data_IF_250893263331
#
_entry.id   IF_250893263331
#
_cell.length_a   1.000
_cell.length_b   1.000
_cell.length_c   1.000
_cell.angle_alpha   90.00
_cell.angle_beta   90.00
_cell.angle_gamma   90.00
#
_symmetry.space_group_name_H-M   'P 1'
#
loop_
_entity.id
_entity.type
_entity.pdbx_description
1 polymer ?
#
# COMPACT_ATOMS: atom_id res chain seq x y z
N UNK A 1 -31.64 -19.93 -2.75
CA UNK A 1 -30.60 -19.36 -3.30
C UNK A 1 -30.18 -18.03 -3.45
N UNK A 2 -31.06 -17.01 -3.46
CA UNK A 2 -31.01 -16.08 -3.94
C UNK A 2 -30.69 -15.26 -2.33
N UNK A 3 -30.54 -15.19 -1.41
CA UNK A 3 -30.88 -15.00 0.04
C UNK A 3 -28.81 -14.79 0.31
N UNK A 4 -29.08 -16.39 -0.20
CA UNK A 4 -27.12 -16.58 0.23
C UNK A 4 -26.40 -16.20 -0.69
N UNK A 5 -26.78 -15.98 -2.06
CA UNK A 5 -25.73 -14.80 -2.51
C UNK A 5 -25.92 -13.84 -2.59
N UNK A 6 -26.59 -12.69 -1.92
CA UNK A 6 -26.96 -11.71 -1.47
C UNK A 6 -26.27 -11.66 0.04
N UNK A 7 -25.56 -12.10 1.11
CA UNK A 7 -24.71 -12.63 1.85
C UNK A 7 -23.12 -12.74 1.37
N UNK A 8 -23.36 -13.46 0.19
CA UNK A 8 -21.91 -13.08 0.37
C UNK A 8 -21.49 -11.62 -0.21
N UNK A 9 -22.57 -11.76 -1.12
CA UNK A 9 -22.47 -10.04 -1.64
C UNK A 9 -21.64 -8.67 -0.84
N UNK A 10 -22.91 -8.97 0.24
CA UNK A 10 -22.15 -8.07 1.56
C UNK A 10 -21.07 -8.28 2.25
N UNK A 11 -20.58 -9.59 2.18
CA UNK A 11 -19.63 -10.02 2.83
C UNK A 11 -18.12 -9.32 1.91
N UNK A 12 -18.48 -9.66 0.55
CA UNK A 12 -17.23 -8.94 0.01
C UNK A 12 -17.39 -7.25 -0.06
N UNK A 13 -18.25 -6.92 0.43
CA UNK A 13 -18.33 -5.19 -0.05
C UNK A 13 -17.80 -5.09 1.20
N UNK A 14 -17.70 -5.53 2.44
CA UNK A 14 -17.76 -5.21 3.66
C UNK A 14 -15.97 -5.63 4.03
N UNK A 15 -15.37 -6.47 2.90
CA UNK A 15 -14.00 -7.23 2.70
C UNK A 15 -13.40 -6.18 2.23
N UNK A 16 -13.98 -5.51 1.11
CA UNK A 16 -13.50 -4.21 0.00
C UNK A 16 -13.45 -2.98 1.07
N UNK A 17 -14.60 -2.66 1.89
CA UNK A 17 -13.63 -1.31 2.63
C UNK A 17 -12.98 -1.14 3.33
N UNK A 18 -13.03 -2.61 4.09
CA UNK A 18 -11.54 -3.10 5.01
C UNK A 18 -10.34 -2.90 4.38
N UNK A 19 -10.21 -3.45 2.70
CA UNK A 19 -9.06 -3.14 2.32
C UNK A 19 -8.78 -1.74 2.34
N UNK A 20 -9.52 -0.51 1.67
CA UNK A 20 -9.41 0.38 1.67
C UNK A 20 -9.14 1.20 3.13
N UNK A 21 -9.60 0.82 4.34
CA UNK A 21 -8.88 1.24 5.52
C UNK A 21 -7.35 0.99 6.06
N UNK A 22 -7.49 -0.57 5.52
CA UNK A 22 -5.53 -0.68 5.64
C UNK A 22 -4.90 -0.06 4.15
N UNK A 23 -5.52 0.38 3.39
CA UNK A 23 -4.47 0.93 2.42
C UNK A 23 -4.19 2.64 3.28
N UNK A 24 -5.18 3.04 3.53
CA UNK A 24 -5.25 4.02 4.27
C UNK A 24 -4.05 4.30 5.34
N UNK A 25 -4.08 3.31 6.40
CA UNK A 25 -3.23 3.00 7.61
C UNK A 25 -1.58 2.75 7.19
N UNK A 26 -1.67 2.07 5.99
CA UNK A 26 -0.24 1.95 5.37
C UNK A 26 0.40 2.97 5.14
N UNK A 27 -0.62 3.80 4.27
CA UNK A 27 -0.14 5.08 3.88
C UNK A 27 0.58 6.31 4.78
N UNK A 28 -0.58 6.34 5.83
CA UNK A 28 -0.12 7.26 6.93
C UNK A 28 0.87 6.61 7.56
N UNK A 29 1.26 5.21 8.07
CA UNK A 29 2.27 4.58 8.46
C UNK A 29 4.06 4.96 7.71
N UNK A 30 3.55 4.87 6.54
CA UNK A 30 4.62 5.28 5.28
C UNK A 30 5.30 6.88 5.60
N UNK A 31 3.88 7.49 5.71
CA UNK A 31 4.61 9.19 5.58
C UNK A 31 4.90 9.74 7.23
N UNK A 32 4.65 8.69 8.52
CA UNK A 32 5.14 8.86 9.56
C UNK A 32 6.63 8.29 9.73
N UNK A 33 7.23 7.09 8.83
CA UNK A 33 8.41 6.58 8.77
C UNK A 33 9.13 7.43 8.06
N UNK A 34 8.70 8.13 6.78
CA UNK A 34 9.59 8.89 5.97
C UNK A 34 9.59 10.47 6.91
N UNK A 35 8.58 11.13 7.42
CA UNK A 35 8.80 12.17 8.45
C UNK A 35 9.77 12.15 9.31
N UNK A 36 9.81 10.83 10.35
CA UNK A 36 10.73 10.44 11.35
C UNK A 36 12.08 10.60 10.64
N UNK A 37 12.48 10.18 9.79
CA UNK A 37 13.56 9.60 8.59
C UNK A 37 14.03 11.36 8.40
N UNK A 38 13.28 11.52 8.18
CA UNK A 38 13.82 13.10 7.14
C UNK A 38 14.17 14.00 8.27
N UNK A 39 13.07 13.91 10.16
CA UNK A 39 13.30 14.23 11.05
C UNK A 39 14.85 14.00 11.42
N UNK A 40 15.00 12.37 11.82
CA UNK A 40 16.85 12.32 11.79
C UNK A 40 17.88 12.73 11.20
N UNK A 41 17.47 12.80 9.73
CA UNK A 41 18.81 13.34 8.68
C UNK A 41 19.22 14.57 8.97
N UNK A 42 17.54 15.36 9.03
CA UNK A 42 18.69 17.06 9.13
C UNK A 42 18.55 17.78 10.49
N UNK A 43 18.24 17.05 11.93
CA UNK A 43 17.68 17.65 12.91
C UNK A 43 18.50 16.66 14.09
N UNK A 44 18.52 15.66 13.54
CA UNK A 44 19.18 14.33 14.70
C UNK A 44 20.82 14.50 14.33
N UNK A 45 20.54 15.27 15.72
CA UNK A 45 22.90 15.37 15.47
C UNK A 45 23.06 13.83 16.59
N UNK A 46 23.15 12.85 15.35
CA UNK A 46 23.63 11.52 15.74
C UNK A 46 24.77 11.40 15.15
N UNK A 47 25.34 10.36 15.92
CA UNK A 47 26.77 10.08 15.75
C UNK A 47 26.39 9.13 13.83
N UNK A 48 27.32 9.78 12.87
CA UNK A 48 27.36 8.87 11.73
C UNK A 48 27.21 7.56 11.94
N UNK A 49 27.17 6.28 12.19
CA UNK A 49 27.09 4.65 12.42
C UNK A 49 25.75 4.72 13.02
N UNK A 50 25.27 5.32 14.04
CA UNK A 50 23.96 5.16 13.88
C UNK A 50 22.56 5.85 13.37
N UNK A 51 22.67 6.96 12.36
CA UNK A 51 22.27 7.36 11.57
C UNK A 51 22.35 6.34 10.24
N UNK A 52 23.21 5.99 9.83
CA UNK A 52 23.37 4.95 9.00
C UNK A 52 21.92 3.55 9.34
N UNK A 53 22.34 3.28 10.80
CA UNK A 53 21.56 2.48 11.29
C UNK A 53 20.43 2.34 11.41
N UNK A 54 19.65 3.55 11.54
CA UNK A 54 18.46 3.88 11.34
C UNK A 54 17.96 4.13 10.01
N UNK A 55 19.02 4.28 8.96
CA UNK A 55 18.75 4.83 7.41
C UNK A 55 18.18 3.37 6.94
N UNK A 56 18.76 2.43 7.28
CA UNK A 56 18.91 1.15 6.60
C UNK A 56 17.81 0.67 7.29
N UNK A 57 17.47 0.69 8.55
CA UNK A 57 16.17 -0.03 9.48
C UNK A 57 14.95 0.54 9.18
N UNK A 58 14.49 1.83 9.47
CA UNK A 58 13.33 2.64 7.97
C UNK A 58 13.46 2.30 6.46
N UNK A 59 14.35 1.78 5.58
CA UNK A 59 14.01 1.78 4.10
C UNK A 59 13.42 0.26 4.48
N UNK A 60 14.16 -0.67 5.20
CA UNK A 60 13.52 -2.04 5.06
C UNK A 60 11.80 -2.10 5.93
N UNK A 61 11.92 -1.31 6.89
CA UNK A 61 10.43 -1.02 7.20
C UNK A 61 9.57 -0.44 6.13
N UNK A 62 10.00 0.56 5.41
CA UNK A 62 9.12 1.02 4.36
C UNK A 62 8.95 -0.21 3.11
N UNK A 63 9.80 -0.65 3.07
CA UNK A 63 9.75 -1.83 1.62
C UNK A 63 8.98 -2.90 2.44
N UNK A 64 9.01 -3.54 3.50
CA UNK A 64 7.86 -4.59 4.25
C UNK A 64 6.52 -3.81 3.67
N UNK A 65 6.64 -2.68 3.99
CA UNK A 65 4.94 -1.90 4.35
C UNK A 65 4.65 -1.89 2.90
N UNK A 66 5.49 -1.31 1.71
CA UNK A 66 5.25 -1.61 0.01
C UNK A 66 5.00 -2.70 -0.10
N UNK A 67 5.70 -4.02 0.01
CA UNK A 67 5.31 -5.57 -0.32
C UNK A 67 3.47 -5.70 0.14
N UNK A 68 3.77 -5.29 1.06
CA UNK A 68 2.24 -5.97 1.77
C UNK A 68 1.09 -4.41 1.08
N UNK A 69 1.43 -3.86 0.81
CA UNK A 69 0.57 -2.86 -0.21
C UNK A 69 0.22 -3.27 -1.74
N UNK A 70 0.82 -3.91 -2.05
CA UNK A 70 0.62 -4.64 -3.44
C UNK A 70 0.22 -5.84 -3.12
N UNK A 71 0.05 -6.57 -1.87
CA UNK A 71 -0.99 -7.89 -1.54
C UNK A 71 -2.29 -7.26 -1.77
N UNK A 72 -1.98 -6.32 -0.48
CA UNK A 72 -3.66 -5.83 -0.17
C UNK A 72 -4.26 -5.44 -2.16
N UNK A 73 -3.78 -4.50 -2.39
CA UNK A 73 -3.97 -4.73 -3.82
C UNK A 73 -4.46 -6.21 -4.52
N UNK A 74 -3.76 -6.88 -4.36
CA UNK A 74 -4.01 -7.92 -5.66
C UNK A 74 -5.21 -8.63 -4.37
N UNK A 75 -5.38 -8.44 -3.90
CA UNK A 75 -6.53 -9.05 -2.69
C UNK A 75 -7.92 -8.34 -2.82
N UNK A 76 -7.38 -6.61 -2.80
CA UNK A 76 -8.81 -5.87 -3.34
C UNK A 76 -9.66 -5.94 -5.03
N UNK A 77 -8.58 -6.68 -5.99
CA UNK A 77 -9.15 -6.64 -7.27
C UNK A 77 -9.51 -8.27 -7.15
N UNK A 78 -9.34 -9.48 -6.43
CA UNK A 78 -9.98 -10.42 -6.22
C UNK A 78 -11.51 -10.03 -5.42
N UNK A 79 -11.77 -9.32 -4.46
CA UNK A 79 -13.05 -8.91 -4.20
C UNK A 79 -14.00 -8.16 -4.80
N UNK A 80 -12.85 -7.35 -5.70
CA UNK A 80 -13.88 -6.34 -7.17
C UNK A 80 -14.40 -7.30 -8.10
N UNK A 81 -13.29 -8.39 -8.57
CA UNK A 81 -13.92 -9.34 -9.67
C UNK A 81 -15.04 -10.13 -9.10
N UNK A 82 -14.85 -10.68 -7.55
CA UNK A 82 -16.47 -11.66 -7.30
C UNK A 82 -17.47 -11.04 -7.36
N UNK A 83 -17.68 -9.01 -6.80
CA UNK A 83 -18.39 -8.35 -6.73
C UNK A 83 -18.84 -8.35 -7.88
N UNK A 84 -18.13 -8.06 -9.23
CA UNK A 84 -18.67 -7.75 -10.60
C UNK A 84 -19.48 -8.98 -10.74
N UNK A 85 -19.05 -10.06 -10.41
CA UNK A 85 -20.01 -11.64 -10.56
C UNK A 85 -21.13 -11.25 -10.56
N UNK A 86 -21.25 -11.44 -9.04
CA UNK A 86 -22.68 -11.42 -8.30
C UNK A 86 -23.46 -9.88 -8.55
N UNK A 87 -22.90 -9.09 -8.86
CA UNK A 87 -23.93 -7.69 -9.56
C UNK A 87 -24.03 -7.92 -10.66
N UNK A 88 -23.74 -8.49 -11.76
CA UNK A 88 -24.29 -9.32 -12.86
C UNK A 88 -25.53 -10.18 -12.89
N UNK A 89 -25.28 -11.03 -11.52
CA UNK A 89 -26.28 -12.20 -11.73
C UNK A 89 -27.79 -11.73 -11.01
N UNK A 90 -27.36 -11.21 -9.62
CA UNK A 90 -28.43 -9.98 -8.56
C UNK A 90 -28.88 -9.54 -9.62
N UNK A 91 -28.68 -8.54 -10.68
CA UNK A 91 -29.10 -7.41 -10.94
C UNK A 91 -29.46 -6.35 -10.01
N UNK A 92 -28.81 -5.89 -8.78
CA UNK A 92 -28.51 -5.18 -7.94
C UNK A 92 -28.32 -4.03 -8.06
N UNK A 93 -28.51 -2.78 -7.86
CA UNK A 93 -28.23 -1.50 -7.96
C UNK A 93 -26.83 -1.47 -7.52
N UNK A 94 -25.44 -1.35 -8.49
CA UNK A 94 -24.20 -1.15 -8.14
C UNK A 94 -24.11 -0.55 -7.19
N UNK A 95 -23.52 -0.65 -5.61
CA UNK A 95 -22.80 0.04 -4.47
C UNK A 95 -22.07 1.14 -4.91
N UNK A 96 -21.35 1.04 -5.63
CA UNK A 96 -20.61 2.08 -6.60
C UNK A 96 -21.03 2.79 -7.68
N UNK A 97 -20.89 3.81 -7.01
CA UNK A 97 -21.18 4.78 -8.43
C UNK A 97 -20.21 5.06 -9.33
N UNK A 98 -20.56 5.05 -10.34
CA UNK A 98 -19.81 4.41 -11.64
C UNK A 98 -18.57 5.88 -11.52
N UNK A 99 -17.61 5.08 -11.34
CA UNK A 99 -16.18 5.66 -11.36
C UNK A 99 -15.24 4.17 -11.10
N UNK A 100 -15.55 3.43 -11.66
CA UNK A 100 -14.68 2.25 -11.80
C UNK A 100 -13.03 2.59 -12.27
N UNK A 101 -13.33 4.14 -13.66
CA UNK A 101 -11.98 4.12 -13.62
C UNK A 101 -11.21 5.37 -13.05
N UNK A 102 -11.75 5.85 -12.16
CA UNK A 102 -10.85 6.41 -11.43
C UNK A 102 -10.14 5.51 -10.15
N UNK A 103 -10.78 4.49 -9.87
CA UNK A 103 -10.14 3.67 -9.00
C UNK A 103 -8.72 2.86 -9.50
N UNK A 104 -8.85 2.33 -10.97
CA UNK A 104 -7.79 1.96 -11.87
C UNK A 104 -6.72 3.13 -11.98
N UNK A 105 -7.19 3.92 -12.28
CA UNK A 105 -5.88 5.44 -11.77
C UNK A 105 -5.67 5.34 -10.52
N UNK A 106 -6.17 5.22 -9.69
CA UNK A 106 -5.76 5.36 -8.05
C UNK A 106 -4.61 4.01 -7.90
N UNK A 107 -5.39 2.85 -8.58
CA UNK A 107 -4.58 1.44 -8.67
C UNK A 107 -3.04 1.99 -8.87
N UNK A 108 -3.34 2.64 -10.61
CA UNK A 108 -1.99 1.97 -11.06
C UNK A 108 -0.80 3.91 -10.45
N UNK A 109 -1.24 4.55 -10.20
CA UNK A 109 -0.77 5.57 -9.79
C UNK A 109 -0.06 5.25 -8.26
N UNK A 110 -1.16 4.30 -7.17
CA UNK A 110 -0.04 3.95 -6.13
C UNK A 110 1.05 2.67 -6.30
N UNK A 111 0.67 1.69 -7.28
CA UNK A 111 1.61 0.82 -8.06
C UNK A 111 2.83 1.55 -8.52
N UNK A 112 2.91 2.50 -8.89
CA UNK A 112 3.58 3.61 -10.16
C UNK A 112 4.70 4.07 -8.72
N UNK A 113 3.83 5.14 -7.80
CA UNK A 113 4.24 5.17 -6.29
C UNK A 113 5.30 4.35 -5.45
N UNK A 114 4.55 3.52 -5.03
CA UNK A 114 5.35 2.12 -4.32
C UNK A 114 6.41 1.77 -4.88
N UNK A 115 6.46 1.71 -6.60
CA UNK A 115 7.60 1.24 -7.13
C UNK A 115 8.69 2.04 -7.14
N UNK A 116 8.38 3.61 -7.58
CA UNK A 116 9.54 4.23 -7.43
C UNK A 116 9.91 4.65 -5.91
N UNK A 117 9.47 4.76 -5.12
CA UNK A 117 9.78 4.47 -3.33
C UNK A 117 10.15 3.55 -3.33
N UNK A 118 9.97 2.45 -3.84
CA UNK A 118 10.89 0.49 -3.10
C UNK A 118 12.02 1.08 -3.65
N UNK A 119 12.19 1.31 -5.60
CA UNK A 119 13.43 1.81 -5.97
C UNK A 119 14.35 2.65 -5.37
N UNK A 120 13.80 3.59 -5.09
CA UNK A 120 14.37 4.89 -4.37
C UNK A 120 15.53 4.36 -2.90
N UNK A 121 14.39 3.10 -1.93
CA UNK A 121 15.06 2.60 -0.64
C UNK A 121 16.01 1.85 -1.23
N UNK A 122 16.05 0.84 -2.08
CA UNK A 122 16.73 0.29 -2.56
C UNK A 122 17.99 0.63 -3.09
N UNK A 123 17.87 1.93 -4.07
CA UNK A 123 19.16 2.23 -3.71
C UNK A 123 20.22 3.74 -3.26
N UNK A 124 19.05 3.60 -1.90
CA UNK A 124 19.55 4.59 -0.82
C UNK A 124 20.42 3.27 0.13
N UNK A 125 19.94 2.18 0.11
CA UNK A 125 20.42 0.86 0.87
C UNK A 125 22.03 0.69 -0.12
N UNK A 126 22.12 0.39 -1.14
CA UNK A 126 23.25 0.00 -2.24
C UNK A 126 24.03 1.48 -2.17
N UNK A 127 23.68 2.77 -2.15
CA UNK A 127 24.41 3.63 -2.00
C UNK A 127 25.34 4.15 -0.77
N UNK A 128 24.77 3.64 0.14
CA UNK A 128 25.08 3.40 1.93
C UNK A 128 26.41 2.48 2.20
N UNK A 129 26.05 1.14 1.30
CA UNK A 129 26.96 -0.13 1.22
C UNK A 129 27.96 0.40 0.30
N UNK A 130 28.44 1.14 -0.37
CA UNK A 130 29.42 1.43 -1.34
C UNK A 130 30.11 2.82 -0.75
N UNK A 131 29.84 3.31 0.46
CA UNK A 131 30.58 4.29 1.37
C UNK A 131 31.48 3.22 2.03
N UNK A 132 30.60 1.54 2.68
CA UNK A 132 31.33 1.06 3.69
C UNK A 132 32.45 0.43 3.13
N UNK A 133 32.77 -0.18 1.79
CA UNK A 133 33.84 -0.26 1.25
C UNK A 133 34.39 0.77 0.31
N UNK A 134 35.24 1.62 0.29
CA UNK A 134 36.39 2.67 -0.33
C UNK A 134 37.23 1.41 -0.82
#
# INVERSE_FOLDING_TARGET
MAQKNQTIYEQDCEGFRYQDKLFWSRFQTLSVIEGALIWVTFWGELVDPIQHAISIGASLIILIVCLAALKDQQDAKIFLDRMDEYEKYLKVTPIRPKKLLKLIDGILISRTVTGLVTLFNIFIILCSYNVIDP
#
